data_IF_939886505116
#
_entry.id   IF_939886505116
#
_cell.length_a   1.000
_cell.length_b   1.000
_cell.length_c   1.000
_cell.angle_alpha   90.00
_cell.angle_beta   90.00
_cell.angle_gamma   90.00
#
_symmetry.space_group_name_H-M   'P 1'
#
loop_
_entity.id
_entity.type
_entity.pdbx_description
1 polymer ?
#
# COMPACT_ATOMS: atom_id res chain seq x y z
N UNK A 1 18.09 2.35 -17.68
CA UNK A 1 16.50 3.03 -17.49
C UNK A 1 15.66 1.42 -17.47
N UNK A 2 15.64 1.87 -16.27
CA UNK A 2 13.86 0.50 -16.01
C UNK A 2 13.18 0.79 -17.07
N UNK A 3 12.44 -0.04 -18.36
CA UNK A 3 10.89 0.43 -18.61
C UNK A 3 9.63 0.20 -17.79
N UNK A 4 8.81 1.15 -17.68
CA UNK A 4 7.68 1.71 -16.35
C UNK A 4 6.99 0.12 -17.28
N UNK A 5 6.94 -0.34 -18.15
CA UNK A 5 6.15 -1.61 -18.41
C UNK A 5 6.75 -3.10 -17.56
N UNK A 6 7.66 -3.13 -17.22
CA UNK A 6 8.33 -3.86 -16.16
C UNK A 6 8.04 -4.02 -15.02
N UNK A 7 8.15 -2.44 -14.20
CA UNK A 7 7.32 -2.74 -13.37
C UNK A 7 5.95 -2.57 -12.91
N UNK A 8 5.10 -2.34 -14.34
CA UNK A 8 4.02 -2.23 -14.33
C UNK A 8 3.68 -4.08 -14.27
N UNK A 9 4.04 -4.72 -15.05
CA UNK A 9 4.35 -5.91 -15.16
C UNK A 9 4.09 -7.06 -14.33
N UNK A 10 5.54 -6.45 -13.20
CA UNK A 10 5.57 -7.02 -12.04
C UNK A 10 5.05 -6.74 -10.78
N UNK A 11 4.42 -5.58 -10.25
CA UNK A 11 3.24 -5.28 -9.84
C UNK A 11 1.71 -6.43 -10.23
N UNK A 12 1.85 -6.60 -11.33
CA UNK A 12 0.22 -7.62 -11.99
C UNK A 12 0.59 -8.67 -11.16
N UNK A 13 2.10 -9.22 -11.68
CA UNK A 13 2.01 -10.55 -11.49
C UNK A 13 1.88 -10.82 -9.72
N UNK A 14 2.83 -10.49 -9.01
CA UNK A 14 2.72 -10.54 -7.66
C UNK A 14 1.51 -10.34 -7.02
N UNK A 15 0.59 -9.53 -7.75
CA UNK A 15 -1.08 -9.49 -7.05
C UNK A 15 -1.77 -10.48 -7.87
N UNK A 16 -1.15 -10.71 -8.55
CA UNK A 16 -2.17 -11.83 -9.08
C UNK A 16 -1.95 -13.17 -8.66
N UNK A 17 -0.41 -13.87 -8.38
CA UNK A 17 -0.21 -14.68 -7.82
C UNK A 17 0.00 -14.88 -5.94
N UNK A 18 -0.29 -13.61 -5.24
CA UNK A 18 -0.48 -13.50 -4.24
C UNK A 18 -2.26 -13.65 -3.82
N UNK A 19 -2.89 -13.25 -5.12
CA UNK A 19 -4.95 -13.41 -5.05
C UNK A 19 -4.96 -14.88 -5.06
N UNK A 20 -4.20 -15.41 -6.12
CA UNK A 20 -4.88 -17.23 -6.23
C UNK A 20 -4.25 -17.96 -5.26
N UNK A 21 -2.26 -17.11 -4.63
CA UNK A 21 -2.22 -17.98 -3.55
C UNK A 21 -3.03 -18.06 -2.19
N UNK A 22 -3.76 -17.19 -1.71
CA UNK A 22 -4.77 -16.62 -0.85
C UNK A 22 -6.05 -17.85 -0.78
N UNK A 23 -6.20 -17.38 -1.95
CA UNK A 23 -7.92 -17.67 -2.08
C UNK A 23 -7.76 -19.48 -1.93
N UNK A 24 -6.72 -19.99 -1.93
CA UNK A 24 -6.05 -21.62 -1.95
C UNK A 24 -5.86 -21.62 -0.72
N UNK A 25 -6.85 -22.80 0.09
CA UNK A 25 -6.37 -22.95 1.81
C UNK A 25 -5.14 -23.44 2.16
N UNK A 26 -4.84 -24.64 0.40
CA UNK A 26 -3.16 -25.31 1.00
C UNK A 26 -2.45 -24.37 0.96
N UNK A 27 -2.37 -23.28 0.99
CA UNK A 27 -1.00 -22.18 0.45
C UNK A 27 -1.55 -20.80 0.72
N UNK A 28 -2.88 -20.69 1.53
CA UNK A 28 -3.16 -19.02 2.38
C UNK A 28 -2.18 -19.10 3.42
N UNK A 29 -1.75 -19.63 4.52
CA UNK A 29 -0.65 -19.44 5.30
C UNK A 29 0.25 -18.67 5.03
N UNK A 30 1.14 -19.50 3.71
CA UNK A 30 2.24 -19.01 3.33
C UNK A 30 2.27 -17.76 2.90
N UNK A 31 0.72 -17.39 2.19
CA UNK A 31 0.68 -15.84 1.73
C UNK A 31 0.35 -14.95 2.41
N UNK A 32 0.07 -15.08 3.32
CA UNK A 32 -0.06 -14.20 4.27
C UNK A 32 0.40 -13.47 5.04
N UNK A 33 1.69 -14.69 5.36
CA UNK A 33 2.78 -14.23 5.37
C UNK A 33 3.87 -13.21 4.76
N UNK A 34 3.95 -13.74 2.92
CA UNK A 34 4.02 -13.05 1.95
C UNK A 34 3.70 -11.30 2.23
N UNK A 35 2.82 -11.45 2.33
CA UNK A 35 1.71 -9.83 2.20
C UNK A 35 2.73 -8.68 2.74
N UNK A 36 3.31 -9.08 3.76
CA UNK A 36 4.58 -8.31 4.20
C UNK A 36 5.12 -7.47 2.80
N UNK A 37 5.84 -8.89 2.56
CA UNK A 37 6.89 -8.34 1.30
C UNK A 37 6.02 -7.79 0.28
N UNK A 38 4.97 -8.29 -0.32
CA UNK A 38 3.90 -7.61 -1.51
C UNK A 38 3.57 -6.52 -1.27
N UNK A 39 3.26 -5.85 0.00
CA UNK A 39 3.41 -4.83 0.18
C UNK A 39 4.34 -3.33 0.10
N UNK A 40 5.62 -3.93 0.81
CA UNK A 40 6.58 -3.32 0.97
C UNK A 40 7.27 -3.55 -0.38
N UNK A 41 7.41 -4.40 -1.47
CA UNK A 41 7.45 -3.98 -3.04
C UNK A 41 6.87 -3.43 -3.71
N UNK A 42 5.53 -3.19 -3.36
CA UNK A 42 4.54 -2.26 -4.48
C UNK A 42 5.00 -0.86 -3.91
N UNK A 43 5.37 -0.74 -2.83
CA UNK A 43 5.45 0.68 -2.28
C UNK A 43 6.89 1.45 -2.73
N UNK A 44 8.03 0.35 -3.20
CA UNK A 44 9.41 0.67 -3.71
C UNK A 44 9.40 0.51 -5.14
N UNK A 45 8.42 0.16 -5.77
CA UNK A 45 8.02 -0.23 -6.91
C UNK A 45 7.32 1.18 -7.53
N UNK A 46 6.26 1.90 -6.71
CA UNK A 46 6.19 3.42 -6.92
C UNK A 46 7.30 4.31 -6.75
N UNK A 47 7.80 3.97 -5.79
CA UNK A 47 9.39 5.03 -6.09
C UNK A 47 10.01 4.97 -7.10
N UNK A 48 9.89 3.91 -7.67
CA UNK A 48 11.20 3.39 -8.93
C UNK A 48 10.19 3.98 -9.87
N UNK A 49 9.01 4.16 -10.44
CA UNK A 49 8.23 4.14 -11.55
C UNK A 49 8.09 5.81 -11.79
N UNK A 50 8.48 6.49 -10.51
CA UNK A 50 8.72 8.27 -10.19
C UNK A 50 9.90 8.55 -11.14
N UNK A 51 9.94 9.23 -12.54
CA UNK A 51 10.93 9.26 -13.11
C UNK A 51 11.41 10.99 -12.79
N UNK A 52 10.14 11.48 -11.82
CA UNK A 52 10.70 13.30 -11.32
C UNK A 52 10.34 13.07 -9.64
N UNK A 53 11.61 12.61 -9.21
CA UNK A 53 12.00 12.88 -7.73
C UNK A 53 11.44 14.49 -6.83
N UNK A 54 10.64 14.81 -7.21
CA UNK A 54 10.14 16.17 -6.63
C UNK A 54 9.68 16.14 -5.15
N UNK A 55 10.69 16.81 -4.30
CA UNK A 55 10.46 16.67 -3.07
C UNK A 55 8.78 16.75 -2.81
N UNK A 56 7.78 17.29 -2.90
CA UNK A 56 6.60 17.37 -2.82
C UNK A 56 5.71 15.73 -2.94
N UNK A 57 6.55 15.28 -3.66
CA UNK A 57 6.13 13.65 -3.76
C UNK A 57 6.32 12.40 -2.16
N UNK A 58 8.03 13.20 -1.70
CA UNK A 58 7.91 12.10 -0.62
C UNK A 58 7.06 13.10 0.41
N UNK A 59 7.17 14.68 0.45
CA UNK A 59 6.20 15.29 1.78
C UNK A 59 4.88 13.99 1.58
N UNK A 60 4.10 14.19 0.24
CA UNK A 60 2.78 13.83 0.49
C UNK A 60 2.80 12.36 1.13
N UNK A 61 3.84 11.36 0.41
CA UNK A 61 4.10 10.00 1.02
C UNK A 61 4.28 10.02 2.80
N UNK A 62 5.07 10.66 3.24
CA UNK A 62 5.28 11.01 4.29
C UNK A 62 3.81 11.34 5.59
N UNK A 63 3.42 12.57 4.68
CA UNK A 63 2.31 13.01 5.08
C UNK A 63 1.07 11.61 4.85
N UNK A 64 1.03 10.77 4.09
CA UNK A 64 0.33 9.67 3.53
C UNK A 64 0.31 8.44 5.03
N UNK A 65 1.69 8.48 4.77
CA UNK A 65 1.95 7.32 6.21
C UNK A 65 1.69 7.57 7.53
N UNK A 66 1.71 8.83 7.85
CA UNK A 66 1.15 9.75 9.31
C UNK A 66 -0.28 9.77 9.43
N UNK A 67 -0.70 10.35 8.09
CA UNK A 67 -2.49 10.41 8.56
C UNK A 67 -2.95 9.15 8.52
N UNK A 68 -2.67 8.06 7.88
CA UNK A 68 -2.92 6.83 7.57
C UNK A 68 -2.96 5.88 8.90
N UNK A 69 -1.21 6.35 8.97
CA UNK A 69 -1.30 5.20 10.67
C UNK A 69 -1.75 6.16 11.97
N UNK A 70 -2.45 6.95 12.13
CA UNK A 70 -3.23 8.25 12.95
C UNK A 70 -4.24 7.57 12.63
N UNK A 71 -4.92 7.21 11.69
CA UNK A 71 -6.18 6.98 11.37
C UNK A 71 -6.36 5.48 12.05
N UNK A 72 -5.78 5.16 11.46
CA UNK A 72 -5.89 3.04 12.00
C UNK A 72 -5.46 3.14 13.61
N UNK A 73 -4.36 4.08 13.87
CA UNK A 73 -4.12 3.99 15.42
C UNK A 73 -5.64 4.34 16.50
N UNK A 74 -6.51 5.52 15.59
CA UNK A 74 -7.74 6.14 16.08
C UNK A 74 -8.89 4.62 15.88
N UNK A 75 -8.78 4.04 15.10
CA UNK A 75 -9.52 2.46 13.99
C UNK A 75 -9.23 1.37 15.65
N UNK A 76 -8.06 1.27 15.91
CA UNK A 76 -7.71 0.01 16.86
C UNK A 76 -8.19 0.36 17.90
N UNK A 77 -7.97 1.51 18.72
CA UNK A 77 -8.09 1.94 20.42
C UNK A 77 -8.95 2.39 20.11
N UNK A 78 -10.05 2.84 19.09
CA UNK A 78 -11.27 3.66 19.99
C UNK A 78 -12.70 2.58 19.21
N UNK A 79 -12.01 1.53 18.48
CA UNK A 79 -13.50 0.84 17.30
C UNK A 79 -14.44 1.71 16.53
N UNK A 80 -14.25 2.62 16.76
CA UNK A 80 -15.21 4.46 15.73
C UNK A 80 -15.17 4.19 14.63
N UNK A 81 -13.92 3.95 13.71
CA UNK A 81 -13.72 3.86 13.00
C UNK A 81 -14.23 2.71 12.00
N UNK A 82 -13.39 1.52 12.08
CA UNK A 82 -13.80 -0.06 11.39
C UNK A 82 -14.09 -1.30 12.53
N UNK A 83 -14.58 -0.61 13.45
CA UNK A 83 -15.33 -1.32 15.05
C UNK A 83 -14.02 -2.37 15.49
N UNK A 84 -14.11 -3.15 16.80
CA UNK A 84 -13.38 -3.93 17.36
C UNK A 84 -12.42 -5.08 16.36
N UNK A 85 -11.36 -4.62 15.73
CA UNK A 85 -10.40 -5.63 15.22
C UNK A 85 -8.77 -5.41 16.12
N UNK A 86 -7.87 -6.65 15.87
CA UNK A 86 -6.55 -6.25 16.12
C UNK A 86 -5.98 -6.69 14.81
N UNK A 87 -4.73 -6.38 14.17
CA UNK A 87 -3.84 -7.18 13.74
C UNK A 87 -3.15 -8.41 13.72
N UNK A 88 -2.74 -9.40 13.25
CA UNK A 88 -2.01 -10.39 13.42
C UNK A 88 -0.56 -10.38 13.14
N UNK A 89 0.51 -11.10 13.58
CA UNK A 89 1.53 -11.09 13.47
C UNK A 89 2.14 -11.13 11.89
N UNK A 90 1.38 -11.52 10.44
CA UNK A 90 1.80 -11.52 9.46
C UNK A 90 2.17 -10.59 8.48
N UNK A 91 2.57 -9.29 9.51
CA UNK A 91 2.70 -8.44 8.45
C UNK A 91 3.68 -7.26 9.34
N UNK A 92 4.54 -8.29 9.88
CA UNK A 92 6.12 -7.67 10.20
C UNK A 92 5.94 -6.59 11.95
N UNK A 93 6.43 -5.44 11.71
CA UNK A 93 6.73 -5.03 12.60
C UNK A 93 5.81 -4.05 13.07
N UNK A 94 5.11 -4.03 14.37
CA UNK A 94 4.23 -3.79 14.72
C UNK A 94 4.56 -1.88 15.60
N UNK A 95 3.89 -1.38 15.57
CA UNK A 95 4.07 0.26 16.52
C UNK A 95 2.38 0.27 17.06
N UNK A 96 2.28 0.15 18.38
CA UNK A 96 1.24 0.39 18.96
C UNK A 96 -0.09 -0.55 18.48
N UNK A 97 0.65 -1.82 18.42
CA UNK A 97 -0.46 -2.77 17.74
C UNK A 97 -0.68 -2.42 16.09
N UNK A 98 -0.22 -1.73 15.41
CA UNK A 98 -0.10 -1.52 14.00
C UNK A 98 0.89 -1.52 13.06
N UNK A 99 0.82 -2.71 12.56
CA UNK A 99 1.86 -3.43 11.53
C UNK A 99 2.34 -1.88 10.61
N UNK A 100 3.52 -1.29 10.89
CA UNK A 100 4.49 -0.20 10.20
C UNK A 100 3.65 -0.18 8.27
N UNK A 101 3.91 -1.21 7.85
CA UNK A 101 3.51 -1.41 6.65
C UNK A 101 2.40 -0.74 6.16
N UNK A 102 1.47 -0.60 7.45
CA UNK A 102 -0.10 -0.31 6.65
C UNK A 102 -0.01 0.88 6.40
N UNK A 103 1.05 1.62 7.08
CA UNK A 103 1.13 3.16 6.83
C UNK A 103 1.75 3.37 5.41
N UNK A 104 2.82 2.28 4.95
CA UNK A 104 3.26 2.43 3.67
C UNK A 104 1.75 2.35 2.66
N UNK A 105 1.10 1.33 2.68
CA UNK A 105 -0.19 0.64 2.36
C UNK A 105 -1.33 2.02 2.06
N UNK A 106 -1.26 2.48 2.81
CA UNK A 106 -2.14 3.89 3.02
C UNK A 106 -1.13 4.98 2.06
N UNK A 107 -0.24 5.39 1.76
CA UNK A 107 0.60 5.87 1.07
C UNK A 107 0.07 5.71 -0.75
N UNK A 108 0.14 3.81 -0.93
CA UNK A 108 0.26 3.54 -1.87
C UNK A 108 -1.25 3.51 -2.85
N UNK A 109 -2.49 3.31 -1.68
CA UNK A 109 -3.71 3.16 -2.57
C UNK A 109 -3.87 4.78 -2.48
N UNK A 110 -3.63 5.74 -1.70
CA UNK A 110 -3.84 7.08 -2.03
C UNK A 110 -3.46 7.26 -3.35
N UNK A 111 -2.01 7.44 -3.95
CA UNK A 111 -1.33 7.77 -5.37
C UNK A 111 -2.36 6.53 -5.74
N UNK A 112 -2.49 5.61 -5.83
CA UNK A 112 -3.15 4.57 -6.85
C UNK A 112 -5.04 5.54 -7.18
N UNK A 113 -5.41 5.57 -6.00
CA UNK A 113 -6.56 6.20 -6.26
C UNK A 113 -6.61 7.69 -7.14
N UNK A 114 -5.52 8.62 -6.94
CA UNK A 114 -5.45 9.82 -7.14
C UNK A 114 -5.26 9.70 -8.60
N UNK A 115 -3.82 8.63 -9.13
CA UNK A 115 -3.70 8.42 -10.51
C UNK A 115 -5.19 7.71 -11.34
N UNK A 116 -6.41 7.47 -10.88
CA UNK A 116 -7.34 5.97 -11.03
C UNK A 116 -8.29 7.77 -11.41
N UNK A 117 -8.09 8.85 -10.11
CA UNK A 117 -9.27 9.83 -10.40
C UNK A 117 -8.91 10.57 -11.60
N UNK A 118 -7.36 11.29 -11.67
CA UNK A 118 -6.91 12.03 -13.14
C UNK A 118 -6.90 10.81 -14.25
N UNK A 119 -7.44 9.92 -14.68
CA UNK A 119 -7.09 9.63 -15.94
C UNK A 119 -9.28 9.72 -16.17
N UNK A 120 -9.79 9.44 -14.80
CA UNK A 120 -11.20 9.82 -15.23
C UNK A 120 -11.57 10.95 -15.48
N UNK A 121 -11.05 11.67 -14.51
CA UNK A 121 -11.44 13.24 -14.90
C UNK A 121 -11.02 13.79 -16.05
N UNK A 122 -12.12 14.25 -16.85
CA UNK A 122 -12.13 15.07 -17.93
C UNK A 122 -11.15 16.60 -17.41
N UNK A 123 -10.99 16.58 -16.41
CA UNK A 123 -10.21 18.28 -16.41
C UNK A 123 -9.05 18.13 -15.99
N UNK A 124 -8.03 18.19 -16.96
CA UNK A 124 -6.70 18.04 -16.99
C UNK A 124 -5.90 18.93 -16.28
N UNK A 125 -6.55 19.37 -15.05
CA UNK A 125 -5.94 20.96 -14.70
C UNK A 125 -5.21 20.69 -13.57
N UNK A 126 -4.86 19.60 -12.64
CA UNK A 126 -4.71 19.68 -11.32
C UNK A 126 -3.30 18.65 -10.91
N UNK A 127 -1.85 18.52 -11.97
CA UNK A 127 -1.28 17.81 -12.12
C UNK A 127 -0.34 17.88 -12.99
#
# INVERSE_FOLDING_TARGET
>A
MIKKAYLQALIVIFYAVGTVGILLPATRPLFLKLTFFNLALSFVIIILARDKRRKDFYVFLAASWLVGFAVEWIGIHTGLLFGNYSYGENLGLKFLGIPLVIGLNWGLVTISAAALANRISKNKKWV
#
